data_IF_566826951087
#
_entry.id   IF_566826951087
#
_cell.length_a   1.000
_cell.length_b   1.000
_cell.length_c   1.000
_cell.angle_alpha   90.00
_cell.angle_beta   90.00
_cell.angle_gamma   90.00
#
_symmetry.space_group_name_H-M   'P 1'
#
loop_
_entity.id
_entity.type
_entity.pdbx_description
1 polymer ?
#
# COMPACT_ATOMS: atom_id res chain seq x y z
N UNK A 1 12.73 -10.14 -31.37
CA UNK A 1 13.07 -10.60 -30.32
C UNK A 1 12.27 -10.30 -28.42
N UNK A 2 11.93 -10.47 -27.87
CA UNK A 2 11.14 -9.13 -26.84
C UNK A 2 11.56 -9.68 -26.51
N UNK A 3 12.06 -8.70 -25.33
CA UNK A 3 12.99 -8.14 -24.31
C UNK A 3 12.58 -9.05 -23.54
N UNK A 4 13.36 -9.27 -21.89
CA UNK A 4 13.19 -10.17 -20.77
C UNK A 4 12.14 -9.18 -20.26
N UNK A 5 11.02 -9.60 -19.67
CA UNK A 5 10.30 -9.02 -18.73
C UNK A 5 10.91 -8.69 -17.10
N UNK A 6 11.53 -7.84 -16.99
CA UNK A 6 12.03 -8.13 -15.64
C UNK A 6 11.07 -7.14 -14.64
N UNK A 7 10.42 -8.50 -14.01
CA UNK A 7 9.36 -8.18 -13.06
C UNK A 7 9.93 -7.38 -11.97
N UNK A 8 9.51 -5.84 -11.54
CA UNK A 8 9.71 -4.93 -10.90
C UNK A 8 9.09 -5.49 -9.16
N UNK A 9 10.51 -5.92 -8.50
CA UNK A 9 9.74 -6.16 -6.73
C UNK A 9 9.57 -5.02 -5.67
N UNK A 10 8.89 -4.84 -5.42
CA UNK A 10 8.40 -3.70 -4.43
C UNK A 10 8.72 -3.68 -3.00
N UNK A 11 9.64 -2.95 -2.41
CA UNK A 11 10.64 -3.19 -0.64
C UNK A 11 9.37 -2.57 -0.25
N UNK A 12 9.53 -2.84 0.94
CA UNK A 12 8.82 -1.93 2.02
C UNK A 12 9.58 -1.99 3.35
N UNK A 13 9.44 -0.65 4.04
CA UNK A 13 10.45 -0.71 5.20
C UNK A 13 9.74 -1.80 6.19
N UNK A 14 10.47 -2.61 7.10
CA UNK A 14 10.30 -3.79 8.33
C UNK A 14 10.65 -2.65 9.31
N UNK A 15 8.52 -2.48 10.02
CA UNK A 15 8.92 -2.01 11.06
C UNK A 15 9.04 -2.53 12.44
N UNK A 16 9.26 -2.50 13.48
CA UNK A 16 8.81 -2.97 14.68
C UNK A 16 7.56 -2.50 15.43
N UNK A 17 6.74 -3.28 16.43
CA UNK A 17 5.40 -2.67 16.71
C UNK A 17 4.96 -2.01 17.01
N UNK A 18 5.99 -0.90 17.48
CA UNK A 18 5.82 0.52 17.80
C UNK A 18 6.57 1.30 16.78
N UNK A 19 6.63 0.92 15.70
CA UNK A 19 6.29 1.63 14.30
C UNK A 19 8.48 2.18 14.21
N UNK A 20 9.54 1.59 15.24
CA UNK A 20 10.55 1.63 14.70
C UNK A 20 10.86 0.88 13.93
N UNK A 21 11.86 1.79 12.67
CA UNK A 21 11.94 1.11 11.35
C UNK A 21 13.37 0.17 11.58
N UNK A 22 13.10 -1.13 10.93
CA UNK A 22 14.21 -1.98 10.90
C UNK A 22 16.13 -1.44 9.75
N UNK A 23 16.77 -2.41 9.64
CA UNK A 23 17.44 -1.55 9.39
C UNK A 23 17.44 -2.82 7.59
N UNK A 24 16.58 -3.18 7.58
CA UNK A 24 16.45 -3.96 6.32
C UNK A 24 15.47 -4.11 5.98
N UNK A 25 15.08 -3.66 4.25
CA UNK A 25 13.66 -3.70 3.92
C UNK A 25 13.45 -5.18 3.52
N UNK A 26 12.13 -5.00 2.97
CA UNK A 26 11.69 -6.99 2.09
C UNK A 26 10.68 -6.68 1.25
N UNK A 27 10.88 -7.83 0.17
CA UNK A 27 9.38 -7.55 -0.48
C UNK A 27 8.43 -7.43 -0.19
N UNK A 28 7.29 -6.75 -0.67
CA UNK A 28 6.19 -7.13 -0.06
C UNK A 28 4.87 -8.25 -0.14
N UNK A 29 5.68 -9.57 -0.50
CA UNK A 29 5.26 -10.60 -0.57
C UNK A 29 5.58 -11.38 0.96
N UNK A 30 7.11 -10.93 1.05
CA UNK A 30 7.20 -11.55 1.89
C UNK A 30 6.88 -10.77 3.34
N UNK A 31 6.90 -9.46 3.87
CA UNK A 31 6.07 -8.77 4.88
C UNK A 31 4.80 -9.28 4.65
N UNK A 32 3.98 -9.22 3.91
CA UNK A 32 2.70 -9.87 4.27
C UNK A 32 2.98 -11.06 4.71
N UNK A 33 3.54 -12.31 4.14
CA UNK A 33 3.73 -13.69 4.15
C UNK A 33 4.08 -13.67 5.77
N UNK A 34 5.00 -12.98 6.27
CA UNK A 34 5.71 -12.93 7.90
C UNK A 34 4.73 -12.28 8.72
N UNK A 35 3.92 -11.43 8.34
CA UNK A 35 3.50 -10.78 9.63
C UNK A 35 3.88 -9.53 10.14
N UNK A 36 4.88 -9.13 8.74
CA UNK A 36 5.99 -8.00 9.41
C UNK A 36 5.21 -6.67 9.08
N UNK A 37 5.27 -5.74 10.58
CA UNK A 37 4.38 -4.39 10.52
C UNK A 37 5.72 -3.40 9.38
N UNK A 38 4.60 -2.59 8.40
CA UNK A 38 5.32 -2.04 7.50
C UNK A 38 4.13 -0.66 7.31
N UNK A 39 4.60 0.50 6.62
CA UNK A 39 3.54 1.55 6.53
C UNK A 39 2.62 1.25 5.26
N UNK A 40 1.57 1.68 5.76
CA UNK A 40 0.58 2.19 5.01
C UNK A 40 0.16 3.52 4.74
N UNK A 41 -0.33 4.09 3.90
CA UNK A 41 -0.97 5.44 3.53
C UNK A 41 -2.57 5.23 2.99
N UNK A 42 -3.53 5.99 3.61
CA UNK A 42 -4.65 5.80 3.60
C UNK A 42 -4.98 7.33 3.28
N UNK A 43 -6.02 7.51 2.05
CA UNK A 43 -6.45 8.86 1.48
C UNK A 43 -7.65 8.84 1.95
N UNK A 44 -8.65 9.44 2.55
CA UNK A 44 -10.35 9.90 2.41
C UNK A 44 -10.70 10.90 1.53
N UNK A 45 -11.05 11.32 0.33
CA UNK A 45 -11.65 12.36 -0.27
C UNK A 45 -13.06 12.49 0.18
N UNK A 46 -13.52 13.68 0.86
CA UNK A 46 -14.61 14.49 1.33
C UNK A 46 -15.01 15.36 0.93
N UNK A 47 -15.94 15.13 -0.02
CA UNK A 47 -16.62 16.62 -0.70
C UNK A 47 -17.85 17.15 0.21
N UNK A 48 -17.16 18.36 0.76
CA UNK A 48 -17.50 19.59 1.37
C UNK A 48 -19.32 19.93 1.01
N UNK A 49 -19.33 19.62 0.22
CA UNK A 49 -20.85 20.64 -0.52
C UNK A 49 -21.84 19.38 -0.57
N UNK A 50 -21.10 18.57 -0.81
CA UNK A 50 -22.37 17.27 -1.00
C UNK A 50 -22.39 16.12 0.63
N UNK A 51 -21.13 16.80 1.37
CA UNK A 51 -21.39 15.95 2.46
C UNK A 51 -21.10 14.40 2.69
N UNK A 52 -20.24 13.94 1.41
CA UNK A 52 -20.52 12.35 0.58
C UNK A 52 -18.80 12.31 0.99
N UNK A 53 -18.50 10.73 1.40
CA UNK A 53 -17.03 10.14 1.00
C UNK A 53 -17.11 9.51 0.36
N UNK A 54 -16.28 9.44 -0.41
CA UNK A 54 -15.58 8.79 -1.49
C UNK A 54 -15.36 7.38 -1.07
N UNK A 55 -16.22 6.17 -1.46
CA UNK A 55 -15.77 4.74 -1.10
C UNK A 55 -15.34 4.34 -2.50
N UNK A 56 -13.92 3.21 -2.19
CA UNK A 56 -13.35 2.48 -3.59
C UNK A 56 -14.18 0.97 -3.27
N UNK A 57 -15.16 0.37 -4.09
CA UNK A 57 -15.17 -0.77 -4.52
C UNK A 57 -13.51 -1.44 -5.13
N UNK A 58 -13.28 -2.57 -4.56
CA UNK A 58 -12.01 -3.36 -5.08
C UNK A 58 -12.47 -4.25 -6.33
N UNK A 59 -11.53 -3.75 -7.17
CA UNK A 59 -11.39 -4.57 -8.80
C UNK A 59 -11.53 -6.01 -8.28
N UNK A 60 -11.87 -7.20 -9.13
CA UNK A 60 -12.28 -8.51 -8.64
C UNK A 60 -10.67 -9.11 -8.70
N UNK A 61 -9.71 -8.26 -9.41
CA UNK A 61 -8.57 -9.48 -9.90
C UNK A 61 -7.64 -8.64 -8.95
N UNK A 62 -8.00 -7.79 -7.85
CA UNK A 62 -7.15 -7.55 -6.69
C UNK A 62 -6.35 -8.95 -5.58
N UNK A 63 -5.47 -8.99 -5.34
CA UNK A 63 -4.70 -10.19 -4.81
C UNK A 63 -5.44 -10.51 -3.60
N UNK A 64 -5.53 -9.12 -2.60
CA UNK A 64 -6.36 -9.10 -1.93
C UNK A 64 -7.71 -8.27 -1.42
N UNK A 65 -8.80 -9.02 -0.61
CA UNK A 65 -10.31 -8.47 -0.76
C UNK A 65 -10.37 -7.80 -2.15
N UNK A 66 -10.61 -9.02 -3.02
CA UNK A 66 -11.42 -8.68 -4.44
C UNK A 66 -12.72 -8.09 -3.91
N UNK A 67 -13.34 -7.77 -4.86
CA UNK A 67 -14.61 -6.97 -4.95
C UNK A 67 -15.25 -6.19 -3.48
N UNK A 68 -14.56 -6.28 -2.33
CA UNK A 68 -15.11 -5.65 -1.30
C UNK A 68 -14.79 -3.93 -1.43
N UNK A 69 -15.83 -3.60 -0.67
CA UNK A 69 -15.78 -1.70 0.43
C UNK A 69 -14.46 -1.31 0.61
N UNK A 70 -13.39 -0.51 0.08
CA UNK A 70 -12.51 0.24 1.00
C UNK A 70 -12.31 2.01 1.22
N UNK A 71 -11.47 2.15 1.58
CA UNK A 71 -11.56 3.63 1.66
C UNK A 71 -11.16 4.31 0.21
N UNK A 72 -11.24 5.49 0.19
CA UNK A 72 -11.28 6.32 -1.17
C UNK A 72 -9.59 6.01 -2.13
N UNK A 73 -8.58 5.52 -1.29
CA UNK A 73 -7.32 5.47 -1.87
C UNK A 73 -6.67 4.64 -0.57
N UNK A 74 -6.00 3.72 -0.88
CA UNK A 74 -4.74 3.07 -0.07
C UNK A 74 -3.85 2.16 -1.09
N UNK A 75 -2.44 2.60 -0.16
CA UNK A 75 -1.50 1.86 -0.61
C UNK A 75 0.01 1.90 0.21
N UNK A 76 0.61 0.50 -0.30
CA UNK A 76 1.58 0.59 0.52
C UNK A 76 2.95 1.66 1.26
N UNK A 77 3.69 1.50 1.78
CA UNK A 77 4.82 3.04 1.66
C UNK A 77 5.72 1.81 1.13
N UNK A 78 6.49 2.78 -0.04
CA UNK A 78 7.81 1.81 -0.75
C UNK A 78 8.73 2.15 0.37
N UNK A 79 9.65 1.76 0.61
CA UNK A 79 11.29 1.72 1.40
C UNK A 79 11.65 2.79 1.51
N UNK A 80 12.04 3.64 2.44
CA UNK A 80 12.68 5.27 2.58
C UNK A 80 11.51 6.39 2.20
N UNK A 81 10.38 5.97 1.70
CA UNK A 81 9.50 7.26 1.05
C UNK A 81 8.79 7.93 2.22
N UNK A 82 8.45 8.68 2.21
CA UNK A 82 7.55 9.47 3.29
C UNK A 82 5.84 9.47 2.69
N UNK A 83 4.88 9.28 3.33
CA UNK A 83 3.70 9.01 3.10
C UNK A 83 3.23 10.48 2.04
N UNK A 84 3.67 11.32 2.02
CA UNK A 84 3.14 12.30 1.15
C UNK A 84 3.38 12.01 0.20
N UNK A 85 4.87 11.49 -0.41
CA UNK A 85 5.69 11.46 -1.82
C UNK A 85 4.76 10.16 -1.85
N UNK A 86 4.40 8.94 -1.05
CA UNK A 86 3.08 7.68 -1.89
C UNK A 86 2.07 8.19 -2.03
N UNK A 87 1.43 9.22 -1.60
CA UNK A 87 -0.20 9.81 -1.20
C UNK A 87 -0.47 10.39 -2.98
N UNK A 88 0.90 10.79 -3.73
CA UNK A 88 0.63 11.98 -4.93
C UNK A 88 0.33 11.24 -6.09
#
# INVERSE_FOLDING_TARGET
>A
MAEPYVEQVEYRDILTKIGKKSTFPSPGGDVHRDGDYHKAVHVWNFAERTQELLLQKRADCKDSWPGLWDISSAGHISAGDSSLITAQ
#
